data_IF_042665540858
#
_entry.id   IF_042665540858
#
_cell.length_a   1.000
_cell.length_b   1.000
_cell.length_c   1.000
_cell.angle_alpha   90.00
_cell.angle_beta   90.00
_cell.angle_gamma   90.00
#
_symmetry.space_group_name_H-M   'P 1'
#
loop_
_entity.id
_entity.type
_entity.pdbx_description
1 polymer ?
#
# COMPACT_ATOMS: atom_id res chain seq x y z
N UNK A 1 -8.44 30.89 -33.91
CA UNK A 1 -7.28 30.04 -34.24
C UNK A 1 -6.27 30.56 -32.61
N UNK A 2 -6.63 30.08 -32.00
CA UNK A 2 -5.55 30.24 -30.68
C UNK A 2 -4.38 29.20 -30.66
N UNK A 3 -3.44 30.47 -31.26
CA UNK A 3 -1.57 29.63 -30.95
C UNK A 3 -1.79 29.04 -29.82
N UNK A 4 -1.80 27.73 -29.76
CA UNK A 4 -1.01 26.93 -28.72
C UNK A 4 0.31 27.38 -28.93
N UNK A 5 1.03 28.42 -28.48
CA UNK A 5 2.79 28.32 -27.84
C UNK A 5 2.79 27.19 -26.96
N UNK A 6 3.73 26.10 -27.66
CA UNK A 6 4.40 25.35 -26.61
C UNK A 6 4.59 26.16 -25.35
N UNK A 7 3.96 26.18 -24.50
CA UNK A 7 4.65 26.65 -22.90
C UNK A 7 5.78 25.66 -22.67
N UNK A 8 6.59 26.40 -22.67
CA UNK A 8 7.92 25.73 -22.40
C UNK A 8 8.16 25.62 -20.67
N UNK A 9 7.89 24.23 -19.96
CA UNK A 9 7.48 24.16 -18.82
C UNK A 9 9.10 24.93 -17.88
N UNK A 10 8.97 26.25 -17.58
CA UNK A 10 9.94 26.43 -16.89
C UNK A 10 9.65 26.18 -15.25
N UNK A 11 10.63 25.59 -14.77
CA UNK A 11 11.21 24.97 -13.36
C UNK A 11 10.78 26.50 -12.43
N UNK A 12 9.79 26.59 -11.77
CA UNK A 12 9.70 28.17 -11.46
C UNK A 12 10.35 27.94 -9.44
N UNK A 13 10.03 26.49 -9.17
CA UNK A 13 10.43 26.18 -7.76
C UNK A 13 10.94 25.01 -7.59
N UNK A 14 11.19 24.81 -6.36
CA UNK A 14 11.81 23.44 -5.92
C UNK A 14 10.93 23.19 -4.61
N UNK A 15 10.57 21.80 -4.73
CA UNK A 15 9.66 21.36 -3.15
C UNK A 15 10.59 20.83 -2.34
N UNK A 16 10.46 20.63 -1.34
CA UNK A 16 11.05 19.53 -0.49
C UNK A 16 10.07 18.77 0.47
N UNK A 17 9.85 17.52 0.62
CA UNK A 17 9.16 17.04 1.65
C UNK A 17 10.09 15.88 2.55
N UNK A 18 9.72 15.92 3.76
CA UNK A 18 9.99 15.58 4.43
C UNK A 18 9.09 14.59 5.54
N UNK A 19 9.68 13.24 5.31
CA UNK A 19 8.59 12.35 6.26
C UNK A 19 9.64 11.44 7.29
N UNK A 20 8.61 11.54 8.81
CA UNK A 20 9.43 11.25 10.01
C UNK A 20 8.53 9.63 9.73
N UNK A 21 9.60 8.65 9.27
CA UNK A 21 9.10 7.11 9.54
C UNK A 21 9.48 6.62 10.50
N UNK A 22 8.43 6.25 11.80
CA UNK A 22 8.61 5.66 12.78
C UNK A 22 8.60 4.19 12.91
N UNK A 23 9.06 3.03 13.40
CA UNK A 23 9.49 2.22 13.30
C UNK A 23 9.78 1.23 14.61
N UNK A 24 9.06 -0.03 14.77
CA UNK A 24 9.13 -0.93 15.73
C UNK A 24 10.40 -1.70 14.78
N UNK A 25 10.29 -2.42 14.09
CA UNK A 25 11.27 -3.26 13.36
C UNK A 25 12.73 -2.87 12.38
N UNK A 26 12.99 -3.79 12.14
CA UNK A 26 14.48 -3.22 10.36
C UNK A 26 13.05 -3.80 9.39
N UNK A 27 12.78 -2.93 8.28
CA UNK A 27 12.37 -3.18 7.50
C UNK A 27 13.19 -3.60 6.11
N UNK A 28 13.22 -4.95 6.04
CA UNK A 28 14.24 -5.39 4.97
C UNK A 28 13.87 -5.23 3.34
N UNK A 29 14.81 -4.11 2.70
CA UNK A 29 14.18 -4.34 1.39
C UNK A 29 12.60 -3.50 0.46
N UNK A 30 12.42 -2.51 1.56
CA UNK A 30 11.26 -1.70 0.91
C UNK A 30 11.60 -0.89 0.13
N UNK A 31 10.69 0.07 -0.57
CA UNK A 31 10.73 0.10 -1.74
C UNK A 31 9.58 1.28 -1.50
N UNK A 32 10.03 2.37 -2.28
CA UNK A 32 8.79 3.82 -2.42
C UNK A 32 8.37 4.08 -3.47
N UNK A 33 7.13 4.31 -4.12
CA UNK A 33 6.34 3.88 -5.14
C UNK A 33 5.77 5.59 -4.66
N UNK A 34 5.91 6.25 -6.00
CA UNK A 34 5.55 7.49 -6.62
C UNK A 34 5.56 7.88 -7.73
N UNK A 35 4.65 8.53 -8.31
CA UNK A 35 4.99 9.23 -9.85
C UNK A 35 6.12 10.62 -9.61
N UNK A 36 6.50 10.40 -11.45
CA UNK A 36 7.82 11.44 -11.38
C UNK A 36 9.20 10.74 -10.55
N UNK A 37 9.14 9.72 -10.26
CA UNK A 37 10.36 9.44 -10.07
C UNK A 37 11.83 9.42 -10.38
N UNK A 38 11.55 9.77 -12.27
CA UNK A 38 12.72 10.02 -12.69
C UNK A 38 12.81 11.85 -12.46
N UNK A 39 12.36 12.49 -11.82
CA UNK A 39 12.65 14.03 -11.52
C UNK A 39 13.04 14.06 -9.55
N UNK A 40 12.63 12.96 -9.09
CA UNK A 40 12.80 12.89 -7.78
C UNK A 40 13.86 12.84 -7.24
N UNK A 41 14.57 13.59 -6.50
CA UNK A 41 16.08 13.05 -5.40
C UNK A 41 15.49 12.67 -4.38
N UNK A 42 16.00 11.42 -3.96
CA UNK A 42 15.53 10.90 -2.43
C UNK A 42 16.71 10.71 -1.47
N UNK A 43 16.78 10.61 -0.25
CA UNK A 43 17.36 10.64 0.73
C UNK A 43 16.93 10.15 1.74
N UNK A 44 17.51 9.17 2.41
CA UNK A 44 16.98 8.51 3.48
C UNK A 44 18.28 8.52 4.46
N UNK A 45 18.00 9.05 5.84
CA UNK A 45 18.29 9.20 6.83
C UNK A 45 19.69 10.18 6.38
N UNK A 46 19.86 10.99 5.62
CA UNK A 46 20.98 11.56 5.27
C UNK A 46 21.40 11.33 4.04
N UNK A 47 21.93 10.30 3.96
CA UNK A 47 22.27 9.31 2.94
C UNK A 47 21.40 9.54 1.34
N UNK A 48 21.85 9.93 0.21
CA UNK A 48 21.17 9.73 -1.32
C UNK A 48 21.10 8.58 -1.59
N UNK A 49 19.58 8.29 -1.87
CA UNK A 49 19.40 6.99 -2.77
C UNK A 49 19.07 7.13 -3.97
N UNK A 50 20.20 5.91 -4.84
CA UNK A 50 19.56 6.23 -6.44
C UNK A 50 18.59 5.88 -6.51
N UNK A 51 17.26 7.04 -7.42
CA UNK A 51 16.20 6.62 -8.14
C UNK A 51 16.25 5.64 -9.25
N UNK A 52 16.43 5.23 -9.17
CA UNK A 52 16.40 4.00 -10.37
C UNK A 52 15.18 3.21 -9.94
N UNK A 53 13.98 2.93 -10.79
CA UNK A 53 12.99 2.10 -11.26
C UNK A 53 13.34 0.72 -11.40
N UNK A 54 12.44 0.30 -10.55
CA UNK A 54 12.38 -1.34 -10.27
C UNK A 54 11.48 -1.64 -11.12
N UNK A 55 10.24 -1.11 -10.93
CA UNK A 55 8.57 -1.31 -11.72
C UNK A 55 7.58 -0.43 -11.60
N UNK A 56 6.48 -0.59 -11.11
CA UNK A 56 5.32 -0.17 -10.99
C UNK A 56 4.38 -0.38 -9.68
N UNK A 57 3.45 0.30 -9.06
CA UNK A 57 2.95 0.03 -8.03
C UNK A 57 1.55 0.17 -8.15
N UNK A 58 0.10 -0.82 -9.12
CA UNK A 58 -0.95 -0.94 -8.75
C UNK A 58 -1.11 0.15 -10.42
N UNK A 59 -0.46 1.17 -10.89
CA UNK A 59 -0.60 1.61 -11.94
C UNK A 59 0.69 1.92 -12.56
N UNK A 60 1.15 2.05 -13.45
CA UNK A 60 2.37 2.03 -14.41
C UNK A 60 2.71 3.56 -14.56
N UNK A 61 2.04 4.50 -13.79
CA UNK A 61 2.30 6.12 -13.89
C UNK A 61 2.93 5.79 -12.31
N UNK A 62 3.05 5.19 -11.77
CA UNK A 62 3.14 4.80 -9.98
C UNK A 62 4.72 4.36 -10.22
N UNK A 63 5.44 4.62 -10.61
CA UNK A 63 7.18 3.75 -10.29
C UNK A 63 7.37 3.74 -8.91
N UNK A 64 8.51 2.31 -8.55
CA UNK A 64 8.67 1.90 -7.76
C UNK A 64 10.35 2.10 -7.39
N UNK A 65 10.57 2.76 -6.59
CA UNK A 65 11.89 2.54 -6.25
C UNK A 65 12.77 2.00 -4.98
N UNK A 66 13.90 1.04 -5.33
CA UNK A 66 14.44 0.31 -3.85
C UNK A 66 15.00 1.44 -3.03
N UNK A 67 14.45 1.26 -1.99
CA UNK A 67 15.35 1.70 -0.65
C UNK A 67 16.10 0.80 0.26
N UNK A 68 17.27 1.32 0.74
CA UNK A 68 17.70 0.84 2.05
C UNK A 68 16.59 0.44 2.86
N UNK A 69 17.15 -0.50 3.61
CA UNK A 69 17.15 -1.00 4.66
C UNK A 69 16.28 0.20 5.74
N UNK A 70 14.78 -0.18 6.43
CA UNK A 70 14.50 0.66 7.39
C UNK A 70 15.71 0.21 8.86
N UNK A 71 15.76 0.71 9.73
CA UNK A 71 16.14 0.60 11.27
C UNK A 71 14.94 0.73 12.34
N UNK A 72 15.09 0.10 13.23
CA UNK A 72 13.86 0.43 14.29
C UNK A 72 14.28 2.29 14.94
N UNK A 73 13.22 2.51 14.90
CA UNK A 73 13.35 4.07 15.30
C UNK A 73 12.96 4.62 14.54
N UNK A 74 13.51 6.07 14.64
CA UNK A 74 12.73 6.70 13.66
C UNK A 74 13.53 7.18 12.17
N UNK A 75 13.34 6.99 11.06
CA UNK A 75 13.55 6.95 9.80
C UNK A 75 13.40 8.52 8.91
N UNK A 76 14.30 8.77 8.46
CA UNK A 76 13.93 10.56 7.60
C UNK A 76 14.02 10.13 6.19
N UNK A 77 12.63 10.22 5.44
CA UNK A 77 12.77 10.08 3.97
C UNK A 77 12.69 11.21 3.34
N UNK A 78 13.23 12.51 2.66
CA UNK A 78 13.45 13.54 2.34
C UNK A 78 13.30 13.46 0.91
N UNK A 79 12.30 13.87 0.04
CA UNK A 79 12.53 14.12 -1.25
C UNK A 79 12.70 15.77 -1.80
N UNK A 80 13.13 15.54 -2.65
CA UNK A 80 13.10 16.80 -3.57
C UNK A 80 12.78 17.10 -5.49
N UNK A 81 12.23 17.61 -5.60
CA UNK A 81 11.88 17.44 -6.74
C UNK A 81 11.41 19.31 -7.22
N UNK A 82 11.49 19.49 -8.63
CA UNK A 82 11.15 20.48 -9.43
C UNK A 82 9.54 20.58 -9.29
N UNK A 83 9.34 22.11 -9.11
CA UNK A 83 7.35 22.25 -8.89
C UNK A 83 7.38 23.13 -10.18
N UNK A 84 6.49 23.08 -10.63
CA UNK A 84 6.06 23.49 -12.01
C UNK A 84 4.90 23.05 -12.44
N UNK A 85 3.63 23.78 -12.93
CA UNK A 85 2.16 24.42 -13.38
C UNK A 85 1.99 22.57 -13.96
N UNK A 86 2.53 22.01 -14.17
CA UNK A 86 2.23 20.29 -15.09
C UNK A 86 2.66 19.11 -13.67
N UNK A 87 3.47 19.72 -13.02
CA UNK A 87 4.16 18.79 -12.01
C UNK A 87 2.91 18.33 -11.02
N UNK A 88 2.67 17.45 -10.84
CA UNK A 88 1.73 16.79 -9.52
C UNK A 88 2.15 16.20 -8.42
N UNK A 89 1.73 17.09 -7.11
CA UNK A 89 2.39 16.36 -5.96
C UNK A 89 0.77 14.94 -5.03
N UNK A 90 1.31 13.93 -6.01
CA UNK A 90 0.15 12.61 -5.79
C UNK A 90 0.99 11.95 -4.32
N UNK A 91 -0.11 10.70 -3.70
CA UNK A 91 0.13 9.83 -2.79
C UNK A 91 1.71 9.61 -3.36
N UNK A 92 2.51 9.25 -2.01
CA UNK A 92 3.65 8.36 -2.07
C UNK A 92 3.26 6.59 -1.50
N UNK A 93 3.68 6.13 -1.44
CA UNK A 93 3.44 4.46 -0.79
C UNK A 93 5.25 4.05 -0.53
N UNK A 94 4.99 4.12 0.88
CA UNK A 94 6.09 2.86 1.22
C UNK A 94 5.38 1.41 1.19
N UNK A 95 6.73 0.60 0.61
CA UNK A 95 6.14 -0.88 0.53
C UNK A 95 6.93 -1.56 1.26
N UNK A 96 6.49 -2.64 1.32
CA UNK A 96 6.89 -3.43 2.10
C UNK A 96 6.80 -4.44 2.83
N UNK A 97 7.34 -5.34 3.97
CA UNK A 97 7.09 -6.57 4.43
C UNK A 97 6.45 -6.20 6.03
N UNK A 98 4.96 -5.60 6.29
CA UNK A 98 5.20 -4.72 7.30
C UNK A 98 3.98 -4.80 7.54
N UNK A 99 3.40 -4.59 8.89
CA UNK A 99 2.23 -4.08 9.70
C UNK A 99 2.24 -2.54 9.74
N UNK A 100 1.16 -1.86 9.91
CA UNK A 100 1.32 -0.77 10.64
C UNK A 100 -0.13 -0.81 12.15
N UNK A 101 0.35 0.41 12.77
CA UNK A 101 -0.63 0.17 13.69
C UNK A 101 -0.97 1.99 13.62
N UNK A 102 -2.24 2.13 13.68
CA UNK A 102 -2.42 3.38 13.68
C UNK A 102 -3.14 4.14 15.09
N UNK A 103 -2.66 5.65 15.35
CA UNK A 103 -3.26 5.99 16.89
C UNK A 103 -3.60 7.75 16.66
N UNK A 104 -4.38 8.14 16.39
CA UNK A 104 -5.02 9.08 15.98
C UNK A 104 -4.24 9.85 14.03
N UNK A 105 -3.48 10.99 14.38
CA UNK A 105 -2.69 11.14 13.41
C UNK A 105 -1.26 10.37 13.01
N UNK A 106 -1.22 9.52 13.83
CA UNK A 106 0.47 8.24 13.74
C UNK A 106 0.15 7.16 13.21
N UNK A 107 1.16 6.92 12.14
CA UNK A 107 1.39 5.48 11.89
C UNK A 107 2.66 5.26 12.25
N UNK A 108 2.29 3.78 12.86
CA UNK A 108 4.08 3.41 13.03
C UNK A 108 4.02 1.69 12.68
N UNK A 109 5.24 2.00 11.92
CA UNK A 109 5.67 0.34 11.11
C UNK A 109 6.12 -0.69 12.47
N UNK A 110 5.34 -1.53 12.40
CA UNK A 110 5.56 -2.73 12.89
C UNK A 110 5.62 -4.23 12.13
N UNK A 111 5.84 -5.52 13.23
CA UNK A 111 5.81 -6.94 12.57
C UNK A 111 4.81 -7.07 11.70
N UNK A 112 5.58 -8.06 10.63
CA UNK A 112 4.48 -8.45 9.68
C UNK A 112 2.65 -9.16 10.33
N UNK A 113 2.11 -8.73 9.70
CA UNK A 113 0.85 -9.30 10.20
C UNK A 113 0.86 -10.92 9.38
N UNK A 114 0.79 -11.87 10.04
CA UNK A 114 0.91 -13.43 9.46
C UNK A 114 -0.53 -13.57 9.56
N UNK A 115 -1.27 -13.40 10.76
CA UNK A 115 -2.97 -14.10 10.78
C UNK A 115 -3.44 -13.16 10.90
N UNK A 116 -5.00 -13.18 10.59
CA UNK A 116 -5.98 -12.46 10.60
C UNK A 116 -7.34 -13.14 11.60
N UNK A 117 -8.24 -12.65 12.43
CA UNK A 117 -9.27 -12.90 12.47
C UNK A 117 -10.67 -12.02 11.48
N UNK A 118 -11.53 -12.80 11.47
CA UNK A 118 -12.81 -12.08 10.53
C UNK A 118 -12.92 -10.97 11.81
N UNK A 119 -13.44 -9.93 10.74
CA UNK A 119 -13.42 -8.36 11.16
C UNK A 119 -12.96 -7.41 10.93
N UNK A 120 -12.84 -6.22 11.51
CA UNK A 120 -11.92 -4.57 11.09
C UNK A 120 -10.47 -5.38 10.51
N UNK A 121 -9.83 -5.27 9.66
CA UNK A 121 -8.25 -5.42 9.12
C UNK A 121 -7.59 -4.39 9.68
N UNK A 122 -8.31 -3.24 9.67
CA UNK A 122 -7.40 -1.71 10.40
C UNK A 122 -7.35 -1.55 11.44
N UNK A 123 -7.55 -2.18 12.45
CA UNK A 123 -7.22 -3.10 13.36
C UNK A 123 -6.15 -4.12 14.08
N UNK A 124 -6.34 -5.03 12.76
CA UNK A 124 -5.35 -5.91 12.81
C UNK A 124 -3.60 -5.54 12.16
N UNK A 125 -3.84 -4.26 11.78
CA UNK A 125 -1.75 -4.00 11.14
C UNK A 125 -2.21 -3.70 9.87
N UNK A 126 -3.47 -3.78 9.40
CA UNK A 126 -3.56 -3.71 7.95
C UNK A 126 -4.57 -2.40 7.32
N UNK A 127 -3.91 -0.74 7.96
CA UNK A 127 -4.75 0.24 8.04
C UNK A 127 -5.02 0.53 6.60
N UNK A 128 -3.72 0.33 5.72
CA UNK A 128 -3.63 0.74 4.28
C UNK A 128 -3.87 -0.32 3.31
N UNK A 129 -3.92 -1.67 3.80
CA UNK A 129 -4.02 -2.66 2.57
C UNK A 129 -4.95 -2.38 2.17
N UNK A 130 -5.00 -2.64 0.35
CA UNK A 130 -6.40 -2.16 -0.60
C UNK A 130 -6.24 -3.35 -1.56
N UNK A 131 -5.79 -4.72 -0.88
CA UNK A 131 -5.96 -5.79 -1.77
C UNK A 131 -6.32 -7.20 -1.79
N UNK A 132 -6.79 -8.23 -2.04
CA UNK A 132 -7.89 -9.03 -1.72
C UNK A 132 -6.87 -10.04 -0.57
N UNK A 133 -8.07 -10.18 0.25
CA UNK A 133 -8.08 -11.26 1.79
C UNK A 133 -8.53 -12.66 0.81
N UNK A 134 -7.51 -13.80 1.46
CA UNK A 134 -7.75 -15.40 1.27
C UNK A 134 -8.47 -15.66 3.04
N UNK A 135 -9.30 -15.83 3.44
CA UNK A 135 -9.83 -16.75 5.04
C UNK A 135 -9.66 -18.26 4.32
N UNK A 136 -8.64 -18.75 5.10
CA UNK A 136 -8.49 -20.31 5.47
C UNK A 136 -9.44 -21.02 6.27
N UNK A 137 -10.11 -21.82 6.43
CA UNK A 137 -11.02 -22.17 7.53
C UNK A 137 -10.76 -23.33 7.39
N UNK A 138 -10.52 -24.46 8.09
CA UNK A 138 -10.45 -25.65 7.91
C UNK A 138 -11.77 -26.22 8.72
N UNK A 139 -12.39 -27.17 8.29
CA UNK A 139 -13.79 -27.72 9.06
C UNK A 139 -13.35 -29.06 8.46
N UNK A 140 -14.27 -29.72 10.00
CA UNK A 140 -13.93 -31.18 10.15
C UNK A 140 -15.30 -31.45 10.38
N UNK A 141 -15.81 -32.60 8.86
CA UNK A 141 -17.08 -33.15 9.22
C UNK A 141 -17.27 -34.62 9.74
N UNK A 142 -17.65 -35.45 10.63
CA UNK A 142 -17.97 -36.75 10.54
C UNK A 142 -18.91 -37.09 9.33
N UNK A 143 -19.84 -36.86 8.81
CA UNK A 143 -20.43 -37.62 8.22
C UNK A 143 -20.97 -36.59 7.21
N UNK A 144 -21.39 -36.58 5.52
CA UNK A 144 -21.51 -36.01 4.66
C UNK A 144 -22.79 -34.84 5.04
N UNK A 145 -22.68 -33.75 5.03
CA UNK A 145 -23.45 -32.80 5.19
C UNK A 145 -23.91 -31.38 4.17
N UNK A 146 -24.93 -31.29 4.40
CA UNK A 146 -24.67 -29.35 3.97
C UNK A 146 -24.39 -28.38 4.37
N UNK A 147 -23.41 -27.52 3.64
CA UNK A 147 -23.10 -26.20 4.82
C UNK A 147 -23.49 -25.03 4.13
N UNK A 148 -24.00 -24.50 4.68
CA UNK A 148 -24.17 -23.02 4.89
C UNK A 148 -23.32 -21.88 4.97
N UNK A 149 -22.54 -21.09 4.54
CA UNK A 149 -22.14 -19.28 4.79
C UNK A 149 -22.53 -18.50 4.23
N UNK A 150 -22.52 -18.11 5.94
CA UNK A 150 -23.59 -16.77 6.07
C UNK A 150 -22.46 -15.46 6.35
N UNK A 151 -22.65 -14.12 5.60
CA UNK A 151 -21.75 -12.99 5.62
C UNK A 151 -22.63 -11.81 5.88
N UNK A 152 -22.94 -11.51 7.27
CA UNK A 152 -23.93 -10.45 7.92
C UNK A 152 -23.23 -9.05 8.12
N UNK A 153 -21.99 -8.77 7.66
CA UNK A 153 -21.24 -7.78 7.65
C UNK A 153 -19.92 -7.82 6.98
N UNK A 154 -19.86 -7.37 5.86
CA UNK A 154 -18.66 -6.91 5.01
C UNK A 154 -18.96 -5.73 3.96
N UNK A 155 -17.61 -5.51 3.98
CA UNK A 155 -17.63 -4.03 3.31
C UNK A 155 -16.43 -4.11 1.82
N UNK A 156 -16.50 -5.58 1.30
CA UNK A 156 -16.16 -5.88 0.28
C UNK A 156 -16.84 -6.05 -1.25
N UNK A 157 -16.52 -5.46 -2.23
CA UNK A 157 -17.93 -5.75 -3.08
C UNK A 157 -18.11 -6.78 -3.56
N UNK A 158 -17.69 -8.34 -3.12
CA UNK A 158 -18.09 -9.90 -3.21
C UNK A 158 -17.06 -10.29 -2.48
N UNK A 159 -18.13 -11.32 -1.96
CA UNK A 159 -17.42 -12.71 -1.06
C UNK A 159 -16.90 -13.71 -2.32
N UNK A 160 -15.62 -14.10 -2.61
CA UNK A 160 -16.06 -15.85 -3.28
C UNK A 160 -15.69 -16.76 -2.28
N UNK A 161 -16.40 -17.47 -2.83
CA UNK A 161 -16.07 -19.08 -1.62
C UNK A 161 -15.75 -19.95 -2.74
N UNK A 162 -15.10 -20.69 -1.98
CA UNK A 162 -14.16 -21.61 -2.55
C UNK A 162 -13.80 -22.88 -1.18
N UNK A 163 -14.52 -24.48 -1.49
CA UNK A 163 -14.59 -25.63 -1.30
C UNK A 163 -13.36 -26.63 -1.54
N UNK A 164 -12.45 -26.85 -0.67
CA UNK A 164 -11.08 -27.81 -1.47
C UNK A 164 -10.78 -26.87 -2.13
N UNK A 165 -10.53 -25.97 -2.81
CA UNK A 165 -9.88 -25.26 -3.69
C UNK A 165 -10.91 -25.16 -4.83
N UNK A 166 -12.09 -25.70 -5.27
CA UNK A 166 -13.31 -25.62 -6.01
C UNK A 166 -14.00 -24.51 -5.88
N UNK A 167 -14.39 -23.92 -6.66
CA UNK A 167 -15.39 -22.40 -6.67
C UNK A 167 -16.70 -23.04 -6.47
N UNK A 168 -17.06 -22.33 -5.59
CA UNK A 168 -18.98 -22.69 -4.82
C UNK A 168 -19.99 -21.40 -4.72
N UNK A 169 -19.66 -20.08 -5.39
CA UNK A 169 -19.98 -19.21 -6.04
C UNK A 169 -19.67 -18.15 -5.12
N UNK A 170 -20.54 -17.38 -4.72
CA UNK A 170 -20.12 -15.62 -4.75
C UNK A 170 -21.62 -15.09 -3.41
N UNK A 171 -21.48 -14.66 -2.48
CA UNK A 171 -21.78 -13.52 -2.24
C UNK A 171 -22.00 -12.14 -2.42
N UNK A 172 -22.71 -11.79 -3.06
CA UNK A 172 -22.37 -10.31 -3.83
C UNK A 172 -23.83 -9.36 -3.20
N UNK A 173 -25.26 -9.79 -2.44
CA UNK A 173 -26.42 -9.32 -2.48
C UNK A 173 -27.18 -10.24 -1.75
N UNK A 174 -28.18 -9.54 -1.30
CA UNK A 174 -28.73 -10.46 -0.56
C UNK A 174 -29.87 -11.25 -0.69
N UNK A 175 -30.08 -12.44 -0.23
CA UNK A 175 -29.71 -13.40 1.26
C UNK A 175 -28.53 -13.53 1.20
N UNK A 176 -27.22 -12.82 2.12
CA UNK A 176 -25.85 -12.77 1.81
C UNK A 176 -25.58 -14.36 2.24
N UNK A 177 -25.94 -15.25 1.83
CA UNK A 177 -25.77 -16.78 1.95
C UNK A 177 -25.48 -17.36 0.60
#
# INVERSE_FOLDING_TARGET
>A
ISSVHPETEEIRHHLALRFHIQSEIAVKAPSLALENADETTLILNGEPVPSKVTGYYVDPAIKTVALPDLKPGENILELKMPYYNKFNVEALYLLGNFGVRTAGQTAVITEPVTRLTFGDICSQGLPFYGGNLTYQVPITVDKPCSLKIEATQFRCPVIKVALDSKDKGRIAFSPYS
#
